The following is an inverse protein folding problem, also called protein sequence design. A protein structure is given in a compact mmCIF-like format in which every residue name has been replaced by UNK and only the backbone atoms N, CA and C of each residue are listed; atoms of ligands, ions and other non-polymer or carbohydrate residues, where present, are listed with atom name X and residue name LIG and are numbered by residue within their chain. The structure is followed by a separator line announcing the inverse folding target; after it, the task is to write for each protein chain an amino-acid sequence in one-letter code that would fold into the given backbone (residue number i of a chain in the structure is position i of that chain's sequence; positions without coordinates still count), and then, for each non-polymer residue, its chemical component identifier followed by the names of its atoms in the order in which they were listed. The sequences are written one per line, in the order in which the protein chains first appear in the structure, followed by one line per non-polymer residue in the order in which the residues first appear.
data_IF_211527052114
#
_entry.id   IF_211527052114
#
_cell.length_a   1.000
_cell.length_b   1.000
_cell.length_c   1.000
_cell.angle_alpha   90.00
_cell.angle_beta   90.00
_cell.angle_gamma   90.00
#
_symmetry.space_group_name_H-M   'P 1'
#
loop_
_entity.id
_entity.type
_entity.pdbx_description
1 polymer ?
#
# COMPACT_ATOMS: atom_id res chain seq x y z
N UNK A 1 18.41 9.26 1.43
CA UNK A 1 17.42 9.01 0.76
C UNK A 1 16.29 9.13 1.03
N UNK A 2 15.73 9.96 0.64
CA UNK A 2 13.76 10.12 0.53
C UNK A 2 13.01 9.45 -0.02
N UNK A 3 11.80 9.03 1.08
CA UNK A 3 11.22 8.14 0.50
C UNK A 3 9.57 8.83 1.15
N UNK A 4 9.36 8.98 0.15
CA UNK A 4 7.44 9.64 -0.18
C UNK A 4 6.89 8.79 0.50
N UNK A 5 5.80 9.28 1.68
CA UNK A 5 5.17 8.51 2.26
C UNK A 5 3.70 9.19 2.40
N UNK A 6 2.65 8.63 1.43
CA UNK A 6 1.50 8.90 1.59
C UNK A 6 0.57 8.42 2.48
N UNK A 7 -0.12 9.20 3.28
CA UNK A 7 -1.12 8.40 4.25
C UNK A 7 -2.55 8.68 3.89
N UNK A 8 -3.48 7.40 4.27
CA UNK A 8 -4.54 7.36 3.54
C UNK A 8 -5.83 6.59 4.61
N UNK A 9 -6.35 6.93 4.68
CA UNK A 9 -7.46 7.16 5.30
C UNK A 9 -8.45 6.50 4.63
N UNK A 10 -8.68 5.16 4.56
CA UNK A 10 -9.60 4.17 3.53
C UNK A 10 -11.24 3.36 4.56
N UNK A 11 -11.94 2.79 3.85
CA UNK A 11 -13.43 1.88 4.42
C UNK A 11 -14.25 2.30 5.04
N UNK A 12 -14.43 4.06 5.74
CA UNK A 12 -15.00 4.43 6.54
C UNK A 12 -16.05 5.55 5.93
N UNK A 13 -17.36 5.32 6.03
CA UNK A 13 -18.03 5.79 5.92
C UNK A 13 -18.40 7.10 7.09
N UNK A 14 -17.65 6.52 8.47
CA UNK A 14 -17.85 7.44 9.73
C UNK A 14 -16.21 8.48 9.92
N UNK A 15 -16.56 9.39 10.49
CA UNK A 15 -15.74 10.25 10.61
C UNK A 15 -14.19 9.74 11.02
N UNK A 16 -14.49 9.15 12.01
CA UNK A 16 -13.72 8.41 13.49
C UNK A 16 -13.70 7.01 12.85
N UNK A 17 -14.08 6.20 12.16
CA UNK A 17 -13.95 5.08 11.85
C UNK A 17 -13.18 4.41 11.04
N UNK A 18 -11.78 5.15 10.19
CA UNK A 18 -10.86 5.46 9.06
C UNK A 18 -9.56 4.48 9.82
N UNK A 19 -9.16 3.42 9.00
CA UNK A 19 -8.47 2.58 9.31
C UNK A 19 -6.92 2.94 8.08
N UNK A 20 -6.38 4.17 9.03
CA UNK A 20 -4.67 4.62 8.34
C UNK A 20 -4.26 3.98 7.93
N UNK A 21 -3.35 3.82 6.93
CA UNK A 21 -2.50 3.57 6.25
C UNK A 21 -1.70 4.25 5.63
N UNK A 22 -0.13 4.05 5.61
CA UNK A 22 0.81 4.41 4.88
C UNK A 22 1.10 4.00 3.48
N UNK A 23 1.65 4.38 2.66
CA UNK A 23 2.19 3.76 1.53
C UNK A 23 3.17 4.50 0.64
N UNK A 24 4.56 3.63 0.56
CA UNK A 24 5.55 4.19 0.81
C UNK A 24 6.23 3.45 -0.84
N UNK A 25 5.99 4.76 -1.75
CA UNK A 25 6.66 4.15 -3.07
C UNK A 25 8.27 3.86 -3.28
N UNK A 26 8.61 2.84 -3.54
CA UNK A 26 9.93 2.88 -3.69
C UNK A 26 10.88 2.86 -5.06
N UNK A 27 11.91 2.55 -5.66
CA UNK A 27 12.70 2.52 -6.82
C UNK A 27 13.34 1.06 -7.15
N UNK A 28 13.40 0.63 -5.56
CA UNK A 28 14.48 -0.59 -5.42
C UNK A 28 13.91 -1.12 -4.32
N UNK A 29 14.17 -2.23 -3.65
CA UNK A 29 13.61 -2.69 -1.80
C UNK A 29 14.70 -2.30 -1.72
N UNK A 30 14.35 -1.69 0.03
CA UNK A 30 15.43 -1.23 0.87
C UNK A 30 14.99 -2.71 2.20
N UNK A 31 16.47 -2.81 3.18
CA UNK A 31 16.03 -3.56 4.13
C UNK A 31 14.79 -4.08 4.91
N UNK A 32 14.77 -4.99 4.90
CA UNK A 32 13.52 -5.38 5.85
C UNK A 32 13.22 -4.78 7.37
N UNK A 33 14.88 -4.74 7.61
CA UNK A 33 14.66 -3.61 9.03
C UNK A 33 14.35 -2.47 9.27
N UNK A 34 14.89 -2.10 8.06
CA UNK A 34 14.46 -0.23 7.99
C UNK A 34 13.19 -0.16 7.11
N UNK A 35 12.84 -1.13 6.79
CA UNK A 35 11.02 -1.14 6.33
C UNK A 35 10.10 -1.21 7.98
N UNK A 36 10.37 -2.34 8.73
CA UNK A 36 10.11 -2.71 10.25
C UNK A 36 10.49 -1.30 10.71
N UNK A 37 11.40 -0.22 11.00
CA UNK A 37 11.63 0.90 11.65
C UNK A 37 11.08 1.89 10.80
N UNK A 38 10.67 1.99 9.76
CA UNK A 38 9.51 2.98 9.32
C UNK A 38 8.05 2.85 9.41
N UNK A 39 8.01 1.47 9.83
CA UNK A 39 6.16 1.26 10.25
C UNK A 39 6.44 1.75 11.16
N UNK A 40 7.50 0.99 12.04
CA UNK A 40 7.12 1.52 13.75
C UNK A 40 7.29 3.10 13.80
N UNK A 41 7.74 3.84 13.13
CA UNK A 41 8.54 5.60 12.98
C UNK A 41 6.53 5.62 12.94
N UNK A 42 5.89 5.39 11.51
CA UNK A 42 4.61 5.98 11.15
C UNK A 42 3.51 5.46 12.52
N UNK A 43 3.40 4.40 12.93
CA UNK A 43 2.84 4.30 13.94
C UNK A 43 1.29 4.05 13.76
N UNK A 44 1.18 3.30 12.52
CA UNK A 44 -0.18 3.61 11.58
C UNK A 44 -0.48 1.79 12.02
N UNK A 45 -1.94 1.74 11.65
CA UNK A 45 -2.04 0.52 11.69
C UNK A 45 -1.10 -0.39 10.89
N UNK A 46 -1.18 -0.15 9.39
CA UNK A 46 -0.16 -0.96 8.62
C UNK A 46 0.71 0.13 7.45
N UNK A 47 1.55 -0.19 7.06
CA UNK A 47 2.51 0.76 5.94
C UNK A 47 2.97 -0.26 5.16
N UNK A 48 2.54 -0.11 3.95
CA UNK A 48 2.59 -0.64 2.74
C UNK A 48 4.05 0.10 1.48
N UNK A 49 5.19 -0.81 1.64
CA UNK A 49 5.78 -0.61 0.67
C UNK A 49 5.65 -1.12 -0.75
N UNK A 50 5.82 -0.56 -2.34
CA UNK A 50 5.70 -1.39 -2.98
C UNK A 50 6.89 -1.15 -4.15
N UNK A 51 7.37 -1.70 -4.76
CA UNK A 51 8.51 -1.25 -6.38
C UNK A 51 7.53 -1.70 -7.52
N UNK A 52 7.72 -0.93 -8.73
CA UNK A 52 7.25 -1.41 -10.09
C UNK A 52 7.95 -2.61 -10.19
N UNK A 53 7.43 -3.53 -11.15
CA UNK A 53 7.99 -4.56 -11.57
C UNK A 53 7.04 -4.81 -13.21
N UNK A 54 8.17 -4.21 -13.79
CA UNK A 54 7.11 -4.32 -15.36
C UNK A 54 6.42 -3.58 -15.02
N UNK A 55 5.27 -4.27 -15.46
CA UNK A 55 3.34 -3.93 -15.61
C UNK A 55 2.81 -4.59 -14.66
N UNK A 56 3.94 -4.80 -13.31
CA UNK A 56 2.78 -5.30 -12.01
C UNK A 56 3.87 -4.28 -11.12
N UNK A 57 3.18 -4.74 -9.57
CA UNK A 57 3.86 -4.06 -8.91
C UNK A 57 3.98 -5.08 -7.58
N UNK A 58 5.33 -5.34 -6.84
CA UNK A 58 5.60 -6.17 -5.70
C UNK A 58 5.15 -5.42 -4.65
N UNK A 59 4.69 -5.80 -3.35
CA UNK A 59 3.86 -4.77 -2.44
C UNK A 59 4.38 -6.04 -1.15
N UNK A 60 4.90 -5.17 0.04
CA UNK A 60 4.75 -5.54 1.19
C UNK A 60 4.19 -5.03 2.21
N UNK A 61 3.61 -5.54 3.33
CA UNK A 61 3.13 -4.99 4.45
C UNK A 61 3.72 -5.09 5.25
N UNK A 62 3.66 -4.00 6.64
CA UNK A 62 4.19 -4.02 7.79
C UNK A 62 3.21 -3.71 8.68
N UNK A 63 2.83 -3.81 9.78
CA UNK A 63 2.10 -3.50 11.12
C UNK A 63 3.47 -2.75 12.09
N UNK A 64 3.35 -2.01 12.79
CA UNK A 64 4.40 -1.49 13.77
C UNK A 64 5.45 -2.49 14.76
N UNK A 65 5.06 -3.53 14.61
CA UNK A 65 5.69 -4.99 15.02
C UNK A 65 5.97 -5.86 14.61
N UNK A 66 5.47 -6.35 12.98
CA UNK A 66 5.94 -7.15 11.98
C UNK A 66 5.39 -6.99 10.39
N UNK A 67 6.19 -7.43 9.87
CA UNK A 67 5.55 -7.87 8.79
C UNK A 67 4.03 -8.95 8.20
N UNK A 68 3.35 -8.90 7.06
CA UNK A 68 2.22 -9.54 7.61
C UNK A 68 2.44 -10.29 5.89
N UNK A 69 1.91 -11.24 5.62
CA UNK A 69 2.01 -11.99 4.73
C UNK A 69 0.89 -11.65 3.66
N UNK A 70 -0.63 -10.99 4.31
CA UNK A 70 -1.59 -10.53 3.37
C UNK A 70 -2.24 -9.58 4.15
N UNK A 71 -2.88 -8.13 3.54
CA UNK A 71 -3.59 -6.76 4.01
C UNK A 71 -4.14 -6.22 2.81
N UNK A 72 -5.63 -6.49 3.11
CA UNK A 72 -6.59 -6.08 2.76
C UNK A 72 -6.71 -4.22 1.96
N UNK A 73 -6.71 -3.86 3.33
CA UNK A 73 -6.78 -2.67 3.20
C UNK A 73 -5.74 -1.50 2.41
N UNK A 74 -4.39 -1.68 3.08
CA UNK A 74 -3.38 -0.95 2.56
C UNK A 74 -3.52 -1.45 0.88
N UNK A 75 -3.55 -2.44 0.71
CA UNK A 75 -3.63 -2.83 -0.72
C UNK A 75 -4.17 -2.33 -1.57
N UNK A 76 -5.73 -1.86 -1.25
CA UNK A 76 -6.71 -0.69 -1.92
C UNK A 76 -5.99 0.54 -1.40
N UNK A 77 -5.26 0.72 -0.76
CA UNK A 77 -4.91 2.33 -0.56
C UNK A 77 -3.62 2.45 -1.14
N UNK A 78 -2.60 1.73 -1.49
CA UNK A 78 -1.86 1.70 -2.96
C UNK A 78 -2.11 1.57 -3.62
N UNK A 79 -3.29 0.48 -4.16
CA UNK A 79 -3.93 0.99 -5.39
C UNK A 79 -4.34 2.82 -5.99
N UNK A 80 -4.81 3.07 -4.78
CA UNK A 80 -5.55 4.54 -5.27
C UNK A 80 -4.52 5.27 -5.03
N UNK A 81 -3.40 5.42 -4.80
CA UNK A 81 -2.04 6.05 -4.56
C UNK A 81 -1.50 5.92 -5.93
N UNK A 82 -1.15 4.83 -6.53
CA UNK A 82 -0.40 4.20 -7.43
C UNK A 82 -1.55 5.39 -8.99
N UNK A 83 -2.77 5.22 -9.08
CA UNK A 83 -3.57 5.46 -9.76
C UNK A 83 -3.68 7.18 -9.84
N UNK A 84 -3.51 7.84 -8.61
CA UNK A 84 -3.92 9.30 -8.24
C UNK A 84 -2.40 9.85 -8.72
N UNK A 85 -1.48 9.29 -7.91
CA UNK A 85 0.48 9.86 -8.14
C UNK A 85 1.24 9.82 -9.03
N UNK A 86 0.52 8.48 -9.44
CA UNK A 86 1.53 8.01 -10.27
C UNK A 86 1.54 7.40 -11.81
N UNK A 87 0.42 7.09 -11.97
CA UNK A 87 -0.69 6.72 -13.19
C UNK A 87 -1.65 6.49 -13.36
N UNK A 88 -2.49 7.17 -13.11
CA UNK A 88 -4.11 7.08 -13.33
C UNK A 88 -4.34 6.75 -15.01
N UNK A 89 -4.01 6.18 -15.92
CA UNK A 89 -4.65 5.29 -17.03
C UNK A 89 -4.32 3.99 -16.80
N UNK A 90 -4.40 3.77 -15.87
CA UNK A 90 -4.39 2.21 -15.62
C UNK A 90 -5.77 1.58 -15.29
N UNK A 91 -6.03 0.87 -15.96
CA UNK A 91 -7.55 0.04 -15.62
C UNK A 91 -7.45 -1.14 -14.69
N UNK A 92 -6.36 -1.64 -14.17
CA UNK A 92 -6.21 -2.56 -13.38
C UNK A 92 -4.65 -2.23 -12.85
N UNK A 93 -4.67 -2.69 -11.54
CA UNK A 93 -3.03 -3.01 -10.78
C UNK A 93 -2.99 -4.13 -10.27
N UNK A 94 -2.16 -5.14 -10.81
CA UNK A 94 -1.89 -6.07 -10.51
C UNK A 94 -0.80 -5.92 -9.34
N UNK A 95 -0.89 -6.52 -8.17
CA UNK A 95 0.18 -6.90 -7.02
C UNK A 95 0.73 -8.30 -6.93
N UNK A 96 2.10 -8.48 -6.88
CA UNK A 96 2.75 -9.71 -6.46
C UNK A 96 2.77 -9.33 -4.54
N UNK A 97 2.54 -10.37 -4.15
CA UNK A 97 2.98 -10.28 -2.31
C UNK A 97 4.43 -10.78 -2.18
N UNK A 98 4.82 -10.96 -1.53
CA UNK A 98 6.35 -12.03 -0.84
C UNK A 98 6.08 -13.24 -1.18
N UNK A 99 5.13 -13.93 -1.09
CA UNK A 99 5.05 -15.31 -1.03
C UNK A 99 4.15 -15.68 -2.37
N UNK A 100 4.34 -14.61 -3.57
CA UNK A 100 4.33 -14.93 -4.81
C UNK A 100 2.53 -15.24 -4.87
N UNK A 101 1.88 -14.51 -4.20
CA UNK A 101 0.63 -14.64 -4.68
C UNK A 101 0.31 -13.42 -5.74
N UNK A 102 -0.92 -13.23 -6.49
CA UNK A 102 -1.11 -12.63 -7.11
C UNK A 102 -2.88 -11.76 -6.77
N UNK A 103 -2.41 -10.37 -6.75
CA UNK A 103 -3.79 -9.42 -6.29
C UNK A 103 -4.01 -8.69 -7.37
N UNK A 104 -5.17 -8.74 -7.43
CA UNK A 104 -5.55 -7.72 -8.71
C UNK A 104 -6.59 -7.07 -8.29
N UNK A 105 -6.40 -5.58 -8.18
CA UNK A 105 -7.18 -4.57 -7.68
C UNK A 105 -7.77 -3.29 -9.58
N UNK A 106 -9.30 -3.17 -9.05
CA UNK A 106 -9.62 -2.66 -10.50
C UNK A 106 -10.55 -1.16 -10.05
N UNK A 107 -10.91 -0.35 -10.76
CA UNK A 107 -11.71 0.85 -10.56
C UNK A 107 -13.04 0.63 -9.79
N UNK A 108 -13.10 -0.50 -10.32
CA UNK A 108 -14.54 -1.01 -9.53
C UNK A 108 -14.46 -1.31 -8.32
N UNK A 109 -13.51 -1.63 -7.86
CA UNK A 109 -12.78 -2.03 -6.46
C UNK A 109 -12.93 -0.67 -5.47
N UNK A 110 -12.05 0.18 -6.27
CA UNK A 110 -11.75 1.32 -5.82
C UNK A 110 -12.79 2.22 -5.54
N UNK A 111 -13.88 2.21 -6.25
CA UNK A 111 -15.38 2.82 -6.21
C UNK A 111 -16.02 2.71 -5.05
N UNK A 112 -15.69 1.43 -4.28
CA UNK A 112 -16.69 1.19 -3.34
C UNK A 112 -16.00 1.57 -2.11
N UNK A 113 -15.03 2.01 -1.77
CA UNK A 113 -14.41 2.48 -0.72
C UNK A 113 -14.21 4.40 -0.93
N UNK A 114 -14.39 5.11 0.88
CA UNK A 114 -14.16 6.40 0.82
C UNK A 114 -13.15 6.90 1.25
N UNK A 115 -12.21 7.71 0.43
CA UNK A 115 -10.99 7.77 0.55
C UNK A 115 -10.91 9.52 0.63
#
# INVERSE_FOLDING_TARGET
MIIPIYQVDAFTSKVFGGNPAAVCPLQEWISDNLMQKIAQENNLSETAFFVKNKNEFDIRWFTPLTELDLAGHPTLATAHVILKELDNNLEKIVFKTKIQDTLTVTHKDLSLIHI
#
